data_IF_542485297540
#
_entry.id   IF_542485297540
#
_cell.length_a   1.000
_cell.length_b   1.000
_cell.length_c   1.000
_cell.angle_alpha   90.00
_cell.angle_beta   90.00
_cell.angle_gamma   90.00
#
_symmetry.space_group_name_H-M   'P 1'
#
loop_
_entity.id
_entity.type
_entity.pdbx_description
1 polymer ?
#
# COMPACT_ATOMS: atom_id res chain seq x y z
N UNK A 1 -17.67 5.75 14.85
CA UNK A 1 -16.19 5.07 15.21
C UNK A 1 -15.94 4.91 16.94
N UNK A 2 -15.79 4.02 17.62
CA UNK A 2 -15.36 4.36 19.03
C UNK A 2 -14.02 3.55 19.50
N UNK A 3 -14.14 4.42 20.38
CA UNK A 3 -12.72 3.36 21.07
C UNK A 3 -12.75 3.22 22.28
N UNK A 4 -12.02 1.72 22.43
CA UNK A 4 -12.34 0.58 23.96
C UNK A 4 -11.03 1.70 24.48
N UNK A 5 -11.60 1.66 25.54
CA UNK A 5 -10.78 2.36 27.01
C UNK A 5 -9.71 1.73 27.38
N UNK A 6 -10.08 0.40 27.51
CA UNK A 6 -9.28 -0.54 28.15
C UNK A 6 -7.82 -1.24 27.23
N UNK A 7 -8.61 -1.57 25.83
CA UNK A 7 -7.66 -1.65 25.16
C UNK A 7 -7.08 -1.07 24.17
N UNK A 8 -7.70 -0.06 24.04
CA UNK A 8 -6.77 1.07 22.88
C UNK A 8 -7.25 1.17 21.58
N UNK A 9 -8.15 0.10 21.28
CA UNK A 9 -8.73 -0.43 20.14
C UNK A 9 -9.60 0.80 19.17
N UNK A 10 -9.30 1.41 17.91
CA UNK A 10 -10.17 2.12 17.65
C UNK A 10 -11.03 1.27 16.77
N UNK A 11 -12.38 1.07 17.14
CA UNK A 11 -13.15 0.12 16.13
C UNK A 11 -14.39 1.34 15.19
N UNK A 12 -14.84 0.64 14.55
CA UNK A 12 -16.49 1.55 13.60
C UNK A 12 -15.93 1.56 12.20
N UNK A 13 -17.30 1.82 11.17
CA UNK A 13 -17.25 1.95 9.72
C UNK A 13 -17.38 3.39 10.02
N UNK A 14 -16.45 4.00 9.20
CA UNK A 14 -16.75 5.39 8.65
C UNK A 14 -18.03 5.79 8.00
N UNK A 15 -18.83 6.66 7.82
CA UNK A 15 -19.79 7.09 7.61
C UNK A 15 -19.73 8.17 6.46
N UNK A 16 -19.07 8.88 6.39
CA UNK A 16 -18.65 10.21 5.37
C UNK A 16 -17.32 9.89 5.19
N UNK A 17 -16.93 10.12 3.48
CA UNK A 17 -15.53 10.36 2.62
C UNK A 17 -15.13 11.47 3.79
N UNK A 18 -13.69 11.04 4.09
CA UNK A 18 -13.00 12.02 4.20
C UNK A 18 -11.09 12.56 4.25
N UNK A 19 -11.08 13.74 3.55
CA UNK A 19 -9.47 14.06 3.74
C UNK A 19 -8.82 13.11 4.47
N UNK A 20 -7.22 12.95 4.59
CA UNK A 20 -6.47 13.06 5.89
C UNK A 20 -6.69 13.89 6.37
N UNK A 21 -6.88 13.17 7.77
CA UNK A 21 -6.95 14.00 9.26
C UNK A 21 -6.32 13.41 10.46
N UNK A 22 -5.84 14.31 11.02
CA UNK A 22 -4.96 13.64 12.58
C UNK A 22 -5.48 13.85 13.41
N UNK A 23 -6.17 12.99 14.07
CA UNK A 23 -7.16 12.77 15.22
C UNK A 23 -6.21 12.77 16.69
N UNK A 24 -6.10 13.20 17.73
CA UNK A 24 -5.86 13.16 19.24
C UNK A 24 -6.69 12.85 19.80
N UNK A 25 -5.30 11.81 20.45
CA UNK A 25 -6.37 10.69 21.46
C UNK A 25 -5.37 10.79 22.78
N UNK A 26 -6.17 10.92 23.87
CA UNK A 26 -5.80 11.03 25.10
C UNK A 26 -6.26 10.31 26.06
N UNK A 27 -5.02 9.36 27.28
CA UNK A 27 -5.31 8.15 27.71
C UNK A 27 -5.06 9.07 29.41
N UNK A 28 -5.97 9.37 30.55
CA UNK A 28 -5.40 9.42 31.65
C UNK A 28 -5.41 7.97 32.58
N UNK A 29 -4.15 7.96 33.09
CA UNK A 29 -3.68 6.39 33.93
C UNK A 29 -3.20 7.02 35.02
N UNK A 30 -3.42 7.19 36.28
CA UNK A 30 -3.40 7.31 37.66
C UNK A 30 -2.97 8.53 38.29
N UNK A 31 -3.89 9.85 37.27
CA UNK A 31 -3.93 11.15 37.39
C UNK A 31 -2.34 11.53 36.29
N UNK A 32 -1.91 10.77 35.43
CA UNK A 32 -1.09 11.61 34.93
C UNK A 32 -2.04 11.07 33.13
N UNK A 33 -1.86 12.47 32.29
CA UNK A 33 -2.56 12.19 30.67
C UNK A 33 -1.61 11.85 29.38
N UNK A 34 -1.71 10.82 29.45
CA UNK A 34 -0.72 10.53 28.07
C UNK A 34 -1.62 10.71 26.75
N UNK A 35 -0.89 11.47 25.55
CA UNK A 35 -1.42 12.01 24.67
C UNK A 35 -0.46 11.57 23.18
N UNK A 36 -1.50 10.94 22.49
CA UNK A 36 -0.90 10.63 21.11
C UNK A 36 -1.91 10.91 20.12
N UNK A 37 -1.72 10.78 18.69
CA UNK A 37 -2.22 11.24 17.42
C UNK A 37 -2.02 10.00 16.65
N UNK A 38 -3.03 10.15 15.37
CA UNK A 38 -3.08 9.19 14.11
C UNK A 38 -3.79 9.66 12.89
N UNK A 39 -2.92 9.37 12.07
CA UNK A 39 -3.92 10.51 11.09
C UNK A 39 -4.98 9.14 10.19
N UNK A 40 -6.07 10.03 9.60
CA UNK A 40 -6.52 8.46 9.21
C UNK A 40 -7.84 9.48 7.60
N UNK A 41 -7.29 8.94 6.72
CA UNK A 41 -8.29 8.77 5.29
C UNK A 41 -9.36 8.03 4.90
N UNK A 42 -10.23 8.52 4.91
CA UNK A 42 -11.93 7.83 4.69
C UNK A 42 -11.88 8.34 3.09
N UNK A 43 -11.40 7.16 2.31
CA UNK A 43 -12.32 7.18 0.82
C UNK A 43 -13.59 6.00 0.38
N UNK A 44 -13.81 6.54 -0.93
CA UNK A 44 -14.90 5.60 -1.13
C UNK A 44 -14.11 4.73 -2.41
N UNK A 45 -14.22 3.28 -2.35
CA UNK A 45 -13.54 2.41 -2.79
C UNK A 45 -15.18 1.39 -3.50
N UNK A 46 -15.36 1.93 -5.23
CA UNK A 46 -16.70 1.43 -5.71
C UNK A 46 -15.84 -0.19 -6.35
N UNK A 47 -14.59 -0.34 -6.14
CA UNK A 47 -14.01 -1.42 -6.88
C UNK A 47 -13.34 -2.39 -5.71
N UNK A 48 -12.42 -3.38 -6.12
CA UNK A 48 -11.96 -4.32 -5.00
C UNK A 48 -10.48 -3.04 -4.37
N UNK A 49 -10.69 -3.26 -2.90
CA UNK A 49 -9.48 -3.01 -2.14
C UNK A 49 -8.29 -4.09 -2.12
N UNK A 50 -7.47 -3.40 -2.10
CA UNK A 50 -6.06 -3.76 -2.55
C UNK A 50 -5.15 -3.06 -1.52
N UNK A 51 -4.05 -4.18 -0.96
CA UNK A 51 -3.27 -3.99 -0.20
C UNK A 51 -1.95 -4.05 -1.14
N UNK A 52 -0.93 -3.58 -1.36
CA UNK A 52 0.45 -3.35 -2.17
C UNK A 52 1.24 -3.55 -0.64
N UNK A 53 2.18 -4.13 -0.66
CA UNK A 53 3.80 -4.05 -0.58
C UNK A 53 4.69 -4.56 -1.47
N UNK A 54 5.55 -3.58 -1.17
CA UNK A 54 7.03 -3.17 -2.21
C UNK A 54 8.36 -3.14 -1.30
N UNK A 55 9.22 -4.04 -0.79
CA UNK A 55 10.34 -3.66 -0.49
C UNK A 55 11.57 -4.09 -2.03
N UNK A 56 12.37 -2.95 -1.61
CA UNK A 56 13.55 -2.34 -3.20
C UNK A 56 14.46 -2.95 -2.27
N UNK A 57 15.61 -3.43 -3.23
CA UNK A 57 16.74 -3.35 -2.52
C UNK A 57 17.73 -2.60 -2.88
N UNK A 58 18.57 -2.67 -4.08
CA UNK A 58 19.72 -1.85 -4.45
C UNK A 58 19.00 -1.02 -5.48
N UNK A 59 19.34 0.62 -5.31
CA UNK A 59 18.57 1.70 -6.69
C UNK A 59 17.50 1.36 -6.83
N UNK A 60 16.87 1.48 -5.77
CA UNK A 60 15.31 1.75 -5.42
C UNK A 60 14.62 3.12 -6.61
N UNK A 61 15.33 3.64 -6.64
CA UNK A 61 14.97 4.72 -7.63
C UNK A 61 15.14 4.89 -9.24
N UNK A 62 15.49 3.19 -9.85
CA UNK A 62 15.43 2.59 -11.11
C UNK A 62 14.38 1.49 -11.27
N UNK A 63 13.93 1.06 -10.44
CA UNK A 63 12.73 0.08 -10.53
C UNK A 63 11.11 1.17 -10.34
N UNK A 64 10.85 0.62 -11.02
CA UNK A 64 9.58 1.20 -11.52
C UNK A 64 8.36 0.20 -11.93
N UNK A 65 7.24 -0.13 -11.88
CA UNK A 65 5.84 -0.51 -11.85
C UNK A 65 4.66 0.27 -12.58
N UNK A 66 4.15 -0.53 -13.07
CA UNK A 66 2.30 -0.25 -13.27
C UNK A 66 1.27 -1.51 -12.95
N UNK A 67 0.12 -0.58 -12.97
CA UNK A 67 -0.77 -1.71 -12.66
C UNK A 67 -1.46 -0.84 -14.33
N UNK A 68 -2.27 -1.67 -14.98
CA UNK A 68 -3.06 -1.45 -16.07
C UNK A 68 -4.31 -2.38 -16.13
N UNK A 69 -5.38 -1.61 -16.55
CA UNK A 69 -6.65 -2.95 -17.52
C UNK A 69 -5.70 -3.25 -18.26
N UNK A 70 -6.03 -4.53 -18.25
CA UNK A 70 -6.01 -5.17 -19.61
C UNK A 70 -6.75 -5.46 -20.56
N UNK A 71 -7.94 -4.59 -20.40
CA UNK A 71 -9.09 -4.40 -21.68
C UNK A 71 -8.64 -2.91 -22.85
N UNK A 72 -7.93 -1.94 -22.00
CA UNK A 72 -7.93 -1.08 -22.70
C UNK A 72 -6.44 -0.06 -22.28
N UNK A 73 -5.55 -1.12 -22.06
CA UNK A 73 -4.09 -0.71 -21.33
C UNK A 73 -4.26 0.69 -20.83
N UNK A 74 -5.29 0.98 -19.75
CA UNK A 74 -5.08 2.59 -19.08
C UNK A 74 -4.45 2.07 -18.17
N UNK A 75 -3.66 3.22 -17.45
CA UNK A 75 -2.64 3.33 -16.45
C UNK A 75 -3.73 3.55 -15.60
N UNK A 76 -3.57 2.41 -14.20
CA UNK A 76 -4.90 2.40 -13.35
C UNK A 76 -3.79 2.89 -11.53
N UNK A 77 -2.69 2.64 -11.98
CA UNK A 77 -1.58 3.28 -10.58
C UNK A 77 0.14 2.79 -11.14
N UNK A 78 1.23 3.84 -10.87
CA UNK A 78 2.24 4.59 -11.61
C UNK A 78 3.04 4.20 -10.32
N UNK A 79 4.22 3.92 -10.12
CA UNK A 79 5.69 4.07 -9.20
C UNK A 79 6.36 4.19 -10.88
N UNK A 80 6.95 5.79 -10.74
CA UNK A 80 7.57 6.34 -12.16
C UNK A 80 9.21 6.12 -10.92
N UNK A 81 9.75 5.84 -12.42
CA UNK A 81 11.30 6.25 -12.01
C UNK A 81 12.08 7.31 -11.46
N UNK A 82 12.87 7.06 -10.59
CA UNK A 82 13.20 8.15 -9.78
C UNK A 82 12.55 8.53 -8.40
N UNK A 83 11.96 7.68 -7.84
CA UNK A 83 11.06 7.87 -6.89
C UNK A 83 12.09 7.90 -5.76
N UNK A 84 11.47 8.24 -4.88
CA UNK A 84 12.07 8.35 -3.47
C UNK A 84 12.58 7.28 -2.21
N UNK A 85 12.04 6.07 -2.66
CA UNK A 85 11.44 4.77 -1.96
C UNK A 85 13.05 4.66 -1.49
N UNK A 86 13.32 4.01 -0.40
CA UNK A 86 14.83 3.70 0.12
C UNK A 86 14.95 2.77 -0.05
N UNK A 87 16.35 1.94 -0.31
CA UNK A 87 16.15 0.27 -0.20
C UNK A 87 16.20 -0.15 1.10
N UNK A 88 15.63 -1.94 1.26
CA UNK A 88 15.50 -2.43 2.15
C UNK A 88 14.41 -1.55 2.98
N UNK A 89 13.85 -1.23 2.66
CA UNK A 89 12.67 -0.50 3.17
C UNK A 89 11.15 -1.11 2.58
N UNK A 90 10.43 -1.23 3.29
CA UNK A 90 8.73 -1.90 3.04
C UNK A 90 8.16 -0.18 2.85
N UNK A 91 7.95 -0.82 1.43
CA UNK A 91 6.89 0.27 0.84
C UNK A 91 5.23 -0.19 1.20
N UNK A 92 4.28 0.32 1.69
CA UNK A 92 2.56 -0.16 1.69
C UNK A 92 1.86 1.08 1.13
N UNK A 93 1.38 0.47 0.43
CA UNK A 93 -0.19 1.18 -0.11
C UNK A 93 -1.24 0.29 -0.24
N UNK A 94 -2.30 1.30 -0.49
CA UNK A 94 -3.89 0.55 -0.92
C UNK A 94 -3.89 1.48 -2.03
N UNK A 95 -5.14 0.63 -2.92
CA UNK A 95 -5.71 1.07 -3.90
C UNK A 95 -6.77 0.16 -4.60
N UNK A 96 -7.71 0.90 -4.79
CA UNK A 96 -9.21 0.80 -5.30
C UNK A 96 -9.47 0.34 -6.47
N UNK A 97 -9.61 -1.12 -6.77
CA UNK A 97 -9.39 -1.58 -8.59
C UNK A 97 -10.54 -1.66 -9.13
N UNK A 98 -11.38 -1.35 -9.70
CA UNK A 98 -12.69 -1.22 -10.19
C UNK A 98 -13.07 -1.83 -11.39
N UNK A 99 -11.78 -2.56 -11.93
CA UNK A 99 -11.58 -3.25 -13.55
C UNK A 99 -11.54 -4.31 -13.01
N UNK A 100 -12.27 -5.59 -13.58
CA UNK A 100 -12.53 -7.02 -13.44
C UNK A 100 -11.25 -7.52 -14.07
N UNK A 101 -10.20 -7.02 -14.82
CA UNK A 101 -8.74 -7.84 -15.15
C UNK A 101 -7.94 -6.25 -15.15
N UNK A 102 -6.60 -7.08 -13.97
CA UNK A 102 -5.33 -5.93 -14.55
C UNK A 102 -4.35 -6.66 -14.43
N UNK A 103 -3.43 -6.28 -15.13
CA UNK A 103 -2.00 -6.70 -15.33
C UNK A 103 -0.69 -5.91 -14.40
N UNK A 104 0.20 -6.48 -13.54
CA UNK A 104 1.48 -5.60 -12.82
C UNK A 104 2.95 -5.97 -13.69
N UNK A 105 2.94 -5.05 -14.31
CA UNK A 105 4.28 -4.54 -15.12
C UNK A 105 5.27 -3.92 -14.21
N UNK A 106 6.19 -4.85 -14.72
CA UNK A 106 7.19 -3.97 -13.59
C UNK A 106 8.82 -3.87 -14.94
N UNK A 107 9.80 -2.95 -14.08
CA UNK A 107 10.61 -2.12 -15.00
C UNK A 107 11.88 -1.53 -14.66
N UNK A 108 12.61 -1.41 -15.19
CA UNK A 108 13.98 -1.18 -14.24
C UNK A 108 14.46 -0.22 -15.42
N UNK A 109 15.46 0.77 -14.90
CA UNK A 109 16.25 1.72 -15.64
C UNK A 109 17.65 0.82 -15.90
N UNK A 110 17.74 0.40 -14.72
CA UNK A 110 19.47 0.05 -14.29
C UNK A 110 19.58 -1.57 -15.90
N UNK A 111 20.34 -1.88 -15.85
CA UNK A 111 21.03 -3.41 -17.05
C UNK A 111 20.94 -4.67 -16.48
N UNK A 112 20.54 -4.11 -14.86
CA UNK A 112 20.71 -5.47 -14.47
C UNK A 112 19.91 -5.16 -12.77
N UNK A 113 18.53 -6.17 -13.42
CA UNK A 113 17.26 -5.96 -11.96
C UNK A 113 17.92 -6.63 -10.67
N UNK A 114 17.75 -5.86 -9.80
CA UNK A 114 18.88 -6.30 -8.56
C UNK A 114 17.31 -6.78 -7.86
N UNK A 115 18.30 -8.61 -7.51
CA UNK A 115 18.13 -9.60 -7.02
C UNK A 115 17.42 -9.58 -5.65
N UNK A 116 16.55 -10.00 -5.63
CA UNK A 116 15.15 -10.16 -4.39
C UNK A 116 15.03 -8.45 -3.63
N UNK A 117 14.14 -8.12 -4.30
CA UNK A 117 13.03 -7.13 -4.62
C UNK A 117 11.92 -8.26 -4.40
N UNK A 118 10.79 -7.59 -3.65
CA UNK A 118 9.75 -8.34 -3.23
C UNK A 118 8.36 -7.41 -3.47
N UNK A 119 7.65 -8.13 -4.23
CA UNK A 119 6.40 -7.23 -4.52
C UNK A 119 5.35 -8.85 -3.93
N UNK A 120 4.42 -7.79 -3.07
CA UNK A 120 2.42 -8.72 -2.55
C UNK A 120 1.90 -7.69 -2.56
N UNK A 121 0.33 -8.73 -2.98
CA UNK A 121 -0.65 -7.54 -3.67
C UNK A 121 -1.58 -8.43 -2.61
N UNK A 122 -2.57 -8.14 -1.71
CA UNK A 122 -3.83 -8.46 -0.77
C UNK A 122 -5.01 -8.49 -1.46
N UNK A 123 -5.91 -8.87 -1.05
CA UNK A 123 -7.25 -8.67 -0.50
C UNK A 123 -7.76 -8.07 0.53
N UNK A 124 -7.97 -6.64 0.19
CA UNK A 124 -8.23 -6.25 1.99
C UNK A 124 -9.92 -6.13 2.25
N UNK A 125 -10.37 -7.68 2.18
CA UNK A 125 -11.55 -8.48 2.59
C UNK A 125 -11.12 -9.33 3.94
N UNK A 126 -11.88 -9.54 4.66
CA UNK A 126 -12.14 -10.19 6.09
C UNK A 126 -10.43 -10.81 6.48
N UNK A 127 -10.39 -11.10 5.54
CA UNK A 127 -9.10 -12.06 5.49
C UNK A 127 -7.83 -12.08 5.27
N UNK A 128 -7.66 -10.59 4.88
CA UNK A 128 -6.18 -10.08 4.30
C UNK A 128 -5.72 -11.15 3.20
N UNK A 129 -6.36 -12.05 2.11
CA UNK A 129 -5.81 -13.21 1.58
C UNK A 129 -4.79 -12.62 0.28
N UNK A 130 -3.63 -13.19 0.42
CA UNK A 130 -2.61 -12.93 -0.77
C UNK A 130 -3.08 -13.35 -1.89
N UNK A 131 -3.20 -12.73 -2.80
CA UNK A 131 -3.57 -12.70 -4.07
C UNK A 131 -2.25 -12.59 -5.41
N UNK A 132 -1.35 -11.92 -4.96
CA UNK A 132 -0.06 -12.23 -5.83
C UNK A 132 1.05 -12.08 -4.92
N UNK A 133 2.10 -12.65 -5.44
CA UNK A 133 3.39 -12.86 -4.79
C UNK A 133 4.20 -12.71 -5.97
N UNK A 134 5.10 -11.84 -6.05
CA UNK A 134 5.80 -11.43 -6.87
C UNK A 134 7.42 -11.31 -6.46
N UNK A 135 8.25 -12.51 -7.29
CA UNK A 135 9.57 -12.70 -6.98
C UNK A 135 10.60 -12.18 -7.95
N UNK A 136 11.66 -11.87 -8.19
CA UNK A 136 12.08 -11.06 -9.24
C UNK A 136 13.66 -11.54 -8.80
N UNK A 137 13.91 -12.89 -9.67
CA UNK A 137 15.42 -13.44 -9.65
C UNK A 137 15.39 -12.93 -11.31
N UNK A 138 16.39 -12.28 -10.99
CA UNK A 138 17.30 -11.77 -12.64
C UNK A 138 16.34 -12.19 -14.09
N UNK A 139 15.81 -10.86 -14.47
CA UNK A 139 15.29 -10.82 -15.59
C UNK A 139 16.26 -10.17 -16.44
N UNK A 140 17.51 -11.45 -16.42
CA UNK A 140 17.95 -11.19 -18.01
C UNK A 140 17.49 -11.82 -18.89
N UNK A 141 17.51 -10.69 -19.91
CA UNK A 141 16.60 -11.06 -21.44
C UNK A 141 15.40 -11.46 -21.52
N UNK A 142 14.60 -9.76 -21.77
CA UNK A 142 13.75 -9.80 -23.39
C UNK A 142 13.69 -8.61 -23.70
#
# INVERSE_FOLDING_TARGET
>A
MSMNAETCIITGTPTEIRATTTYQVSATVQGQTYQGSFSLTVSDCTGTLYKMVRTYKTNPEKEYFRIRDTSNDDILFEVESGHSHSADKEWTTYLCISVERFDVAFYSTATNWYANSFFYMYYLLPDNEMILKGYYDDCSNH
#
